data_IF_631243694575
#
_entry.id   IF_631243694575
#
_cell.length_a   1.000
_cell.length_b   1.000
_cell.length_c   1.000
_cell.angle_alpha   90.00
_cell.angle_beta   90.00
_cell.angle_gamma   90.00
#
_symmetry.space_group_name_H-M   'P 1'
#
loop_
_entity.id
_entity.type
_entity.pdbx_description
1 polymer ?
2 non-polymer ?
3 non-polymer ?
4 water ?
#
# COMPACT_ATOMS: atom_id res chain seq x y z
N UNK A 19 -28.27 2.41 -20.18
CA UNK A 19 -27.33 2.57 -19.09
C UNK A 19 -26.55 3.89 -19.17
N UNK A 20 -26.14 4.39 -18.01
CA UNK A 20 -25.30 5.59 -17.93
C UNK A 20 -24.06 5.41 -18.82
N UNK A 21 -23.69 6.47 -19.52
CA UNK A 21 -22.44 6.53 -20.28
C UNK A 21 -21.53 7.61 -19.69
N UNK A 22 -20.23 7.34 -19.65
CA UNK A 22 -19.24 8.35 -19.30
C UNK A 22 -18.08 8.26 -20.30
N UNK A 23 -17.89 9.33 -21.08
CA UNK A 23 -16.87 9.41 -22.12
C UNK A 23 -16.98 8.21 -23.06
N UNK A 24 -18.20 7.88 -23.47
CA UNK A 24 -18.44 6.90 -24.54
C UNK A 24 -18.27 5.45 -24.08
N UNK A 25 -18.16 5.20 -22.78
CA UNK A 25 -18.09 3.83 -22.24
C UNK A 25 -19.26 3.64 -21.26
N UNK A 26 -19.80 2.42 -21.20
CA UNK A 26 -20.95 2.19 -20.32
C UNK A 26 -20.45 2.27 -18.87
N UNK A 27 -21.18 3.01 -18.05
CA UNK A 27 -20.93 3.07 -16.62
C UNK A 27 -22.29 2.87 -15.92
N UNK A 28 -22.56 1.62 -15.62
CA UNK A 28 -23.92 1.15 -15.47
C UNK A 28 -24.25 0.85 -14.01
N UNK A 29 -24.56 1.89 -13.27
CA UNK A 29 -24.51 1.79 -11.81
C UNK A 29 -25.87 2.16 -11.19
N UNK A 30 -26.78 2.70 -11.99
CA UNK A 30 -28.07 3.12 -11.48
C UNK A 30 -28.90 1.92 -11.07
N UNK A 31 -30.15 2.16 -10.65
CA UNK A 31 -30.69 3.54 -10.48
C UNK A 31 -30.18 4.24 -9.21
N UNK A 32 -29.59 3.50 -8.28
CA UNK A 32 -29.25 4.04 -6.96
C UNK A 32 -28.20 5.16 -7.11
N UNK A 33 -27.29 4.99 -8.05
CA UNK A 33 -26.24 5.97 -8.21
C UNK A 33 -26.46 6.74 -9.52
N UNK A 34 -26.60 8.06 -9.35
CA UNK A 34 -26.86 9.02 -10.43
C UNK A 34 -25.81 10.14 -10.39
N UNK A 35 -25.92 11.09 -11.33
CA UNK A 35 -25.13 12.34 -11.35
C UNK A 35 -23.63 12.01 -11.44
N UNK A 36 -23.20 11.34 -12.51
CA UNK A 36 -21.84 10.81 -12.60
C UNK A 36 -20.89 11.92 -13.06
N UNK A 37 -19.68 11.93 -12.48
CA UNK A 37 -18.53 12.72 -12.95
C UNK A 37 -17.30 11.82 -13.08
N UNK A 38 -16.61 11.93 -14.21
CA UNK A 38 -15.38 11.22 -14.41
C UNK A 38 -14.34 11.70 -13.38
N UNK A 39 -13.57 10.79 -12.80
CA UNK A 39 -12.43 11.18 -11.95
C UNK A 39 -11.11 10.76 -12.61
N UNK A 40 -10.99 9.51 -13.06
CA UNK A 40 -9.73 9.11 -13.69
C UNK A 40 -9.72 7.65 -14.09
N UNK A 41 -8.59 7.01 -13.85
CA UNK A 41 -8.33 5.64 -14.31
C UNK A 41 -7.73 4.82 -13.18
N UNK A 42 -8.36 3.69 -12.88
CA UNK A 42 -7.78 2.67 -12.00
C UNK A 42 -7.14 1.56 -12.81
N UNK A 43 -6.95 0.40 -12.19
CA UNK A 43 -6.16 -0.68 -12.78
C UNK A 43 -6.90 -1.30 -13.97
N UNK A 44 -8.17 -1.71 -13.81
CA UNK A 44 -8.90 -2.39 -14.91
C UNK A 44 -10.15 -1.59 -15.29
N UNK A 45 -10.08 -0.26 -15.16
CA UNK A 45 -11.15 0.56 -15.73
C UNK A 45 -11.28 1.93 -15.10
N UNK A 46 -12.39 2.55 -15.45
CA UNK A 46 -12.73 3.93 -15.17
C UNK A 46 -13.22 4.10 -13.73
N UNK A 47 -12.83 5.21 -13.12
CA UNK A 47 -13.32 5.63 -11.83
C UNK A 47 -14.19 6.88 -12.03
N UNK A 48 -15.33 6.91 -11.34
CA UNK A 48 -16.27 8.03 -11.40
C UNK A 48 -16.77 8.35 -10.00
N UNK A 49 -17.16 9.61 -9.74
CA UNK A 49 -17.97 9.94 -8.56
C UNK A 49 -19.46 9.92 -8.95
N UNK A 50 -20.35 9.80 -7.96
CA UNK A 50 -21.78 9.63 -8.21
C UNK A 50 -22.55 9.93 -6.93
N UNK A 51 -23.81 10.30 -7.10
CA UNK A 51 -24.69 10.58 -6.00
C UNK A 51 -25.41 9.29 -5.58
N UNK A 52 -25.20 8.87 -4.32
CA UNK A 52 -25.90 7.73 -3.73
C UNK A 52 -27.24 8.25 -3.23
N UNK A 53 -28.29 7.82 -3.91
CA UNK A 53 -29.64 8.33 -3.69
C UNK A 53 -30.21 7.74 -2.39
N UNK A 54 -29.56 6.73 -1.81
CA UNK A 54 -30.00 6.10 -0.55
C UNK A 54 -29.40 6.88 0.62
N UNK A 55 -28.11 6.72 0.85
CA UNK A 55 -27.36 7.59 1.77
C UNK A 55 -27.02 8.86 1.00
N UNK A 56 -27.56 9.99 1.41
CA UNK A 56 -27.60 11.16 0.53
C UNK A 56 -26.22 11.82 0.47
N UNK A 57 -25.27 11.18 -0.21
CA UNK A 57 -23.86 11.62 -0.25
C UNK A 57 -23.27 11.23 -1.61
N UNK A 58 -22.24 11.95 -2.07
CA UNK A 58 -21.50 11.51 -3.26
C UNK A 58 -20.49 10.44 -2.86
N UNK A 59 -20.30 9.44 -3.73
CA UNK A 59 -19.44 8.29 -3.46
C UNK A 59 -18.50 8.11 -4.66
N UNK A 60 -17.49 7.26 -4.51
CA UNK A 60 -16.57 6.87 -5.60
C UNK A 60 -16.97 5.47 -6.11
N UNK A 61 -16.91 5.28 -7.42
CA UNK A 61 -17.25 3.98 -8.00
C UNK A 61 -16.18 3.61 -9.01
N UNK A 62 -15.56 2.46 -8.84
CA UNK A 62 -14.59 1.95 -9.81
C UNK A 62 -15.24 0.86 -10.66
N UNK A 63 -15.14 0.99 -11.97
CA UNK A 63 -15.51 -0.10 -12.91
C UNK A 63 -14.29 -1.03 -13.11
N UNK A 64 -14.53 -2.34 -12.94
CA UNK A 64 -13.49 -3.36 -13.05
C UNK A 64 -13.92 -4.39 -14.10
N UNK A 65 -13.02 -4.64 -15.06
CA UNK A 65 -13.26 -5.56 -16.18
C UNK A 65 -12.07 -6.53 -16.29
N UNK A 66 -11.98 -7.50 -15.36
CA UNK A 66 -10.84 -8.40 -15.30
C UNK A 66 -11.01 -9.82 -15.83
N UNK A 67 -12.15 -10.17 -16.41
CA UNK A 67 -12.49 -11.60 -16.53
C UNK A 67 -11.71 -12.28 -17.65
N UNK A 68 -11.07 -11.48 -18.51
CA UNK A 68 -10.30 -12.00 -19.63
C UNK A 68 -8.97 -12.55 -19.14
N UNK A 69 -8.42 -11.99 -18.07
CA UNK A 69 -7.05 -12.33 -17.68
C UNK A 69 -7.03 -12.95 -16.27
N UNK A 70 -6.43 -14.14 -16.23
CA UNK A 70 -6.20 -14.90 -15.01
C UNK A 70 -5.64 -13.96 -13.92
N UNK A 71 -4.68 -13.11 -14.28
CA UNK A 71 -4.00 -12.29 -13.26
C UNK A 71 -4.88 -11.12 -12.81
N UNK A 72 -5.62 -10.51 -13.73
CA UNK A 72 -6.60 -9.51 -13.33
C UNK A 72 -7.62 -10.16 -12.39
N UNK A 73 -8.07 -11.37 -12.71
CA UNK A 73 -9.04 -12.02 -11.87
C UNK A 73 -8.48 -12.24 -10.46
N UNK A 74 -7.24 -12.74 -10.38
CA UNK A 74 -6.55 -13.03 -9.11
C UNK A 74 -6.46 -11.77 -8.26
N UNK A 75 -6.04 -10.66 -8.85
CA UNK A 75 -5.84 -9.42 -8.10
C UNK A 75 -7.19 -8.86 -7.64
N UNK A 76 -8.20 -8.99 -8.49
CA UNK A 76 -9.53 -8.50 -8.16
C UNK A 76 -10.13 -9.34 -7.02
N UNK A 77 -10.06 -10.66 -7.11
CA UNK A 77 -10.64 -11.51 -6.04
C UNK A 77 -9.93 -11.23 -4.72
N UNK A 78 -8.61 -11.27 -4.78
CA UNK A 78 -7.81 -11.08 -3.58
C UNK A 78 -8.25 -9.80 -2.84
N UNK A 79 -8.41 -8.73 -3.61
CA UNK A 79 -8.62 -7.45 -3.00
C UNK A 79 -10.07 -7.28 -2.51
N UNK A 80 -11.03 -7.83 -3.26
CA UNK A 80 -12.41 -7.88 -2.73
C UNK A 80 -12.44 -8.68 -1.41
N UNK A 81 -11.86 -9.88 -1.39
CA UNK A 81 -11.83 -10.71 -0.17
C UNK A 81 -11.23 -9.93 1.00
N UNK A 82 -10.09 -9.28 0.79
CA UNK A 82 -9.42 -8.57 1.87
C UNK A 82 -10.28 -7.38 2.34
N UNK A 83 -10.78 -6.55 1.43
CA UNK A 83 -11.47 -5.33 1.85
C UNK A 83 -12.83 -5.64 2.49
N UNK A 84 -13.49 -6.72 2.08
CA UNK A 84 -14.74 -7.18 2.76
C UNK A 84 -14.47 -7.74 4.17
N UNK A 85 -13.30 -8.34 4.38
CA UNK A 85 -13.02 -8.91 5.71
C UNK A 85 -12.61 -7.79 6.68
N UNK A 86 -11.93 -6.78 6.17
CA UNK A 86 -11.39 -5.72 7.00
C UNK A 86 -12.46 -4.69 7.35
N UNK A 87 -12.42 -4.22 8.59
CA UNK A 87 -13.24 -3.13 9.03
C UNK A 87 -12.39 -2.25 9.94
N UNK A 88 -11.94 -1.12 9.38
CA UNK A 88 -11.04 -0.19 10.10
C UNK A 88 -11.12 1.23 9.54
N UNK A 89 -11.18 2.20 10.43
CA UNK A 89 -11.26 3.64 10.07
C UNK A 89 -10.17 4.07 9.09
N UNK A 90 -9.00 3.44 9.08
CA UNK A 90 -7.88 3.88 8.27
C UNK A 90 -7.67 2.91 7.09
N UNK A 91 -8.70 2.11 6.75
CA UNK A 91 -8.62 1.24 5.59
C UNK A 91 -9.92 1.47 4.80
N UNK A 92 -9.78 1.64 3.49
CA UNK A 92 -10.92 1.91 2.64
C UNK A 92 -11.82 0.70 2.68
N UNK A 93 -13.11 1.00 2.77
CA UNK A 93 -14.10 -0.06 2.81
C UNK A 93 -14.77 -0.22 1.46
N UNK A 94 -15.54 -1.27 1.34
CA UNK A 94 -16.40 -1.41 0.20
C UNK A 94 -17.82 -1.14 0.70
N UNK A 95 -18.46 -0.16 0.12
CA UNK A 95 -19.83 0.22 0.49
C UNK A 95 -20.84 -0.70 -0.19
N UNK A 96 -20.57 -1.01 -1.46
CA UNK A 96 -21.52 -1.72 -2.33
C UNK A 96 -20.75 -2.28 -3.49
N UNK A 97 -21.30 -3.33 -4.11
CA UNK A 97 -20.74 -3.89 -5.32
C UNK A 97 -21.88 -4.16 -6.30
N UNK A 98 -21.75 -3.61 -7.51
CA UNK A 98 -22.74 -3.71 -8.55
C UNK A 98 -22.25 -4.71 -9.60
N UNK A 99 -23.09 -5.69 -9.91
CA UNK A 99 -22.84 -6.56 -11.05
C UNK A 99 -24.15 -7.23 -11.48
N UNK A 100 -24.08 -7.89 -12.63
CA UNK A 100 -25.16 -8.66 -13.22
C UNK A 100 -25.65 -9.75 -12.25
N UNK A 101 -26.92 -10.13 -12.38
CA UNK A 101 -27.45 -11.19 -11.53
C UNK A 101 -26.90 -12.60 -11.85
N UNK A 102 -26.30 -12.83 -13.02
CA UNK A 102 -25.80 -14.16 -13.37
C UNK A 102 -24.33 -14.08 -13.79
N UNK A 103 -23.60 -15.19 -13.63
CA UNK A 103 -22.21 -15.25 -14.09
C UNK A 103 -22.17 -14.98 -15.61
N UNK A 104 -23.10 -15.57 -16.33
CA UNK A 104 -23.14 -15.46 -17.79
C UNK A 104 -23.25 -13.99 -18.24
N UNK A 105 -23.93 -13.14 -17.48
CA UNK A 105 -24.17 -11.75 -17.91
C UNK A 105 -23.17 -10.80 -17.23
N UNK A 106 -22.37 -11.31 -16.31
CA UNK A 106 -21.43 -10.47 -15.56
C UNK A 106 -20.17 -10.27 -16.42
N UNK A 107 -19.99 -9.06 -16.93
CA UNK A 107 -18.83 -8.72 -17.77
C UNK A 107 -17.94 -7.70 -17.06
N UNK A 108 -18.49 -6.99 -16.08
CA UNK A 108 -17.75 -6.05 -15.24
C UNK A 108 -18.30 -6.11 -13.84
N UNK A 109 -17.57 -5.50 -12.93
CA UNK A 109 -17.96 -5.33 -11.56
C UNK A 109 -17.73 -3.86 -11.18
N UNK A 110 -18.65 -3.25 -10.44
CA UNK A 110 -18.46 -1.88 -9.96
C UNK A 110 -18.32 -1.90 -8.44
N UNK A 111 -17.24 -1.31 -7.91
CA UNK A 111 -17.01 -1.24 -6.50
C UNK A 111 -17.30 0.19 -6.03
N UNK A 112 -18.22 0.31 -5.08
CA UNK A 112 -18.61 1.58 -4.53
C UNK A 112 -17.83 1.81 -3.24
N UNK A 113 -17.19 2.98 -3.12
CA UNK A 113 -16.39 3.34 -1.93
C UNK A 113 -16.68 4.79 -1.51
N UNK A 114 -16.35 5.11 -0.25
CA UNK A 114 -16.45 6.49 0.21
C UNK A 114 -15.67 7.41 -0.74
N UNK A 115 -16.22 8.59 -1.02
CA UNK A 115 -15.50 9.53 -1.86
C UNK A 115 -14.42 10.19 -1.02
N UNK A 116 -13.18 10.02 -1.46
CA UNK A 116 -12.08 10.71 -0.86
C UNK A 116 -11.56 11.75 -1.86
N UNK A 117 -11.64 13.00 -1.42
CA UNK A 117 -11.21 14.21 -2.14
C UNK A 117 -9.89 13.96 -2.86
N UNK A 118 -8.86 13.50 -2.15
CA UNK A 118 -7.50 13.52 -2.71
C UNK A 118 -6.72 12.29 -2.22
N UNK A 119 -5.42 12.24 -2.50
CA UNK A 119 -4.53 11.23 -1.96
C UNK A 119 -3.22 11.92 -1.59
N UNK A 120 -2.34 11.25 -0.85
CA UNK A 120 -1.09 11.88 -0.38
C UNK A 120 -0.17 12.23 -1.58
N UNK A 121 -0.28 11.49 -2.68
CA UNK A 121 0.52 11.82 -3.87
C UNK A 121 0.17 13.22 -4.39
N UNK A 122 -1.11 13.44 -4.64
CA UNK A 122 -1.57 14.70 -5.22
C UNK A 122 -1.24 15.83 -4.25
N UNK A 123 -1.50 15.57 -2.98
CA UNK A 123 -1.29 16.54 -1.92
C UNK A 123 0.16 17.02 -1.89
N UNK A 124 1.10 16.08 -1.97
CA UNK A 124 2.52 16.38 -1.84
C UNK A 124 3.08 17.12 -3.06
N UNK A 125 2.50 17.02 -4.24
CA UNK A 125 3.10 17.74 -5.35
C UNK A 125 2.66 19.21 -5.34
N UNK A 126 1.72 19.61 -4.48
CA UNK A 126 1.37 21.04 -4.38
C UNK A 126 1.34 21.57 -2.95
N UNK A 127 1.29 20.75 -1.89
CA UNK A 127 1.04 21.33 -0.54
C UNK A 127 2.21 21.03 0.39
N UNK A 128 2.76 22.06 1.02
CA UNK A 128 3.65 21.85 2.18
C UNK A 128 2.84 21.28 3.35
N UNK A 129 3.35 20.26 4.03
CA UNK A 129 2.69 19.68 5.20
C UNK A 129 3.27 20.29 6.48
N UNK A 130 2.42 20.75 7.41
CA UNK A 130 2.92 21.17 8.74
C UNK A 130 3.48 19.94 9.45
N UNK A 131 4.37 20.11 10.45
CA UNK A 131 4.76 18.99 11.31
C UNK A 131 3.50 18.32 11.89
N UNK A 132 2.46 19.08 12.25
CA UNK A 132 1.28 18.47 12.84
C UNK A 132 0.56 17.55 11.85
N UNK A 133 0.46 17.96 10.59
CA UNK A 133 -0.10 17.10 9.53
C UNK A 133 0.74 15.83 9.32
N UNK A 134 2.07 15.96 9.28
CA UNK A 134 2.95 14.83 9.07
C UNK A 134 2.75 13.81 10.20
N UNK A 135 2.75 14.30 11.42
CA UNK A 135 2.55 13.46 12.59
C UNK A 135 1.20 12.71 12.54
N UNK A 136 0.11 13.43 12.23
CA UNK A 136 -1.24 12.87 12.15
C UNK A 136 -1.33 11.82 11.03
N UNK A 137 -0.80 12.16 9.86
CA UNK A 137 -0.83 11.23 8.74
C UNK A 137 -0.01 9.96 9.05
N UNK A 138 1.19 10.11 9.60
CA UNK A 138 2.01 8.97 9.96
C UNK A 138 1.25 8.12 11.01
N UNK A 139 0.62 8.77 11.99
CA UNK A 139 -0.14 8.02 13.01
C UNK A 139 -1.19 7.15 12.29
N UNK A 140 -1.94 7.74 11.35
CA UNK A 140 -3.08 7.02 10.74
C UNK A 140 -2.60 5.89 9.83
N UNK A 141 -1.50 6.12 9.13
CA UNK A 141 -0.89 5.09 8.32
C UNK A 141 -0.52 3.90 9.19
N UNK A 142 0.17 4.18 10.30
CA UNK A 142 0.65 3.09 11.16
C UNK A 142 -0.54 2.42 11.87
N UNK A 143 -1.59 3.16 12.22
CA UNK A 143 -2.78 2.58 12.88
C UNK A 143 -3.45 1.57 11.94
N UNK A 144 -3.64 1.96 10.68
CA UNK A 144 -4.15 1.07 9.66
C UNK A 144 -3.21 -0.12 9.44
N UNK A 145 -1.93 0.14 9.36
CA UNK A 145 -0.99 -0.95 9.12
C UNK A 145 -0.97 -1.90 10.31
N UNK A 146 -1.19 -1.42 11.52
CA UNK A 146 -1.20 -2.34 12.66
C UNK A 146 -2.30 -3.38 12.47
N UNK A 147 -3.46 -2.91 12.03
CA UNK A 147 -4.57 -3.80 11.79
C UNK A 147 -4.25 -4.82 10.66
N UNK A 148 -3.75 -4.36 9.52
CA UNK A 148 -3.37 -5.17 8.39
C UNK A 148 -2.42 -6.28 8.85
N UNK A 149 -1.31 -5.90 9.46
CA UNK A 149 -0.30 -6.87 9.96
C UNK A 149 -0.91 -7.81 11.00
N UNK A 150 -1.83 -7.33 11.85
CA UNK A 150 -2.46 -8.16 12.89
C UNK A 150 -3.27 -9.28 12.20
N UNK A 151 -3.67 -9.03 10.96
CA UNK A 151 -4.41 -10.04 10.19
C UNK A 151 -3.47 -10.98 9.43
N UNK A 152 -2.16 -10.86 9.65
CA UNK A 152 -1.13 -11.67 8.96
C UNK A 152 -1.06 -11.33 7.45
N UNK A 153 -1.45 -10.10 7.09
CA UNK A 153 -1.45 -9.63 5.70
C UNK A 153 -0.34 -8.58 5.54
N UNK A 154 0.31 -8.63 4.40
CA UNK A 154 1.21 -7.63 3.92
C UNK A 154 0.54 -6.86 2.78
N UNK A 155 0.59 -5.53 2.84
CA UNK A 155 0.03 -4.71 1.75
C UNK A 155 0.91 -4.83 0.50
N UNK A 156 2.18 -4.56 0.71
CA UNK A 156 3.29 -4.71 -0.24
C UNK A 156 3.32 -3.62 -1.30
N UNK A 157 2.37 -2.67 -1.34
CA UNK A 157 2.47 -1.56 -2.29
C UNK A 157 2.10 -0.20 -1.68
N UNK A 158 2.55 0.06 -0.45
CA UNK A 158 2.32 1.33 0.20
C UNK A 158 3.17 2.41 -0.49
N UNK A 159 2.49 3.49 -0.81
CA UNK A 159 3.04 4.64 -1.44
C UNK A 159 1.99 5.78 -1.32
N UNK A 160 2.40 7.04 -1.55
CA UNK A 160 1.47 8.19 -1.42
C UNK A 160 0.13 8.05 -2.17
N UNK A 161 0.13 7.59 -3.42
CA UNK A 161 -1.12 7.45 -4.22
C UNK A 161 -2.06 6.39 -3.62
N UNK A 162 -1.57 5.50 -2.74
CA UNK A 162 -2.40 4.47 -2.10
C UNK A 162 -2.85 4.91 -0.70
N UNK A 163 -2.67 6.19 -0.38
CA UNK A 163 -3.17 6.77 0.84
C UNK A 163 -4.18 7.87 0.52
N UNK A 164 -5.45 7.54 0.69
CA UNK A 164 -6.56 8.44 0.36
C UNK A 164 -6.88 9.34 1.55
N UNK A 165 -7.27 10.57 1.23
CA UNK A 165 -7.61 11.60 2.22
C UNK A 165 -8.85 12.35 1.79
N UNK A 166 -9.65 12.68 2.79
CA UNK A 166 -10.86 13.45 2.60
C UNK A 166 -10.56 14.89 3.07
N UNK A 167 -11.58 15.75 3.10
CA UNK A 167 -11.37 17.20 3.30
C UNK A 167 -10.98 17.51 4.74
N UNK A 168 -11.20 16.58 5.67
CA UNK A 168 -10.73 16.78 7.05
C UNK A 168 -9.46 15.97 7.33
N UNK A 169 -8.83 15.46 6.29
CA UNK A 169 -7.52 14.77 6.47
C UNK A 169 -7.58 13.38 7.17
N UNK A 170 -8.75 12.75 7.15
CA UNK A 170 -8.88 11.34 7.49
C UNK A 170 -8.18 10.57 6.40
N UNK A 171 -7.34 9.60 6.78
CA UNK A 171 -6.51 8.92 5.87
C UNK A 171 -6.95 7.46 5.83
N UNK A 172 -7.03 6.90 4.63
CA UNK A 172 -7.40 5.49 4.46
C UNK A 172 -6.50 4.84 3.41
N UNK A 173 -5.93 3.70 3.79
CA UNK A 173 -5.11 2.88 2.94
C UNK A 173 -6.00 2.10 1.96
N UNK A 174 -5.59 2.07 0.71
CA UNK A 174 -6.30 1.43 -0.39
C UNK A 174 -5.30 0.64 -1.23
N UNK A 175 -5.81 -0.03 -2.26
CA UNK A 175 -5.02 -0.78 -3.25
C UNK A 175 -4.25 -2.00 -2.72
N UNK A 176 -5.04 -3.00 -2.34
CA UNK A 176 -4.58 -4.27 -1.81
C UNK A 176 -4.36 -5.30 -2.93
N UNK A 177 -4.18 -4.85 -4.15
CA UNK A 177 -4.05 -5.76 -5.27
C UNK A 177 -2.77 -6.61 -5.20
N UNK A 178 -1.72 -6.14 -4.53
CA UNK A 178 -0.47 -6.90 -4.45
C UNK A 178 -0.29 -7.52 -3.06
N UNK A 179 -1.31 -7.46 -2.23
CA UNK A 179 -1.22 -7.96 -0.86
C UNK A 179 -1.00 -9.48 -0.85
N UNK A 180 -0.35 -9.96 0.21
CA UNK A 180 -0.13 -11.37 0.44
C UNK A 180 -0.29 -11.67 1.94
N UNK A 181 -0.56 -12.92 2.26
CA UNK A 181 -0.43 -13.44 3.64
C UNK A 181 1.06 -13.53 3.99
N UNK A 182 1.46 -13.06 5.18
CA UNK A 182 2.87 -13.10 5.55
C UNK A 182 3.41 -14.54 5.46
N UNK A 183 4.67 -14.69 5.06
CA UNK A 183 5.26 -16.03 5.05
C UNK A 183 6.77 -15.90 5.26
N UNK A 184 7.16 -15.50 6.47
CA UNK A 184 8.59 -15.25 6.73
C UNK A 184 9.50 -16.47 6.50
N UNK A 185 9.02 -17.69 6.73
CA UNK A 185 9.85 -18.88 6.51
C UNK A 185 10.23 -19.12 5.05
N UNK A 186 9.42 -18.60 4.11
CA UNK A 186 9.68 -18.78 2.68
C UNK A 186 10.03 -17.46 1.98
N UNK A 187 10.64 -16.51 2.71
CA UNK A 187 10.98 -15.18 2.15
C UNK A 187 12.25 -15.17 1.24
N UNK A 188 13.09 -16.18 1.29
CA UNK A 188 14.44 -16.02 0.74
C UNK A 188 14.47 -16.31 -0.76
N UNK A 189 15.32 -15.58 -1.50
CA UNK A 189 15.42 -15.79 -2.94
C UNK A 189 16.81 -15.30 -3.40
N UNK A 190 17.13 -15.50 -4.68
CA UNK A 190 18.36 -15.02 -5.25
C UNK A 190 18.38 -13.51 -5.47
N UNK A 191 19.53 -13.08 -5.97
CA UNK A 191 19.88 -11.69 -6.24
C UNK A 191 19.19 -11.22 -7.53
N UNK A 192 18.58 -10.04 -7.43
CA UNK A 192 17.98 -9.34 -8.55
C UNK A 192 16.77 -10.13 -9.04
N UNK A 193 16.02 -10.72 -8.09
CA UNK A 193 14.78 -11.48 -8.41
C UNK A 193 13.65 -10.47 -8.64
N UNK A 194 12.88 -10.70 -9.71
CA UNK A 194 11.99 -9.64 -10.25
C UNK A 194 10.89 -9.37 -9.22
N UNK A 195 10.29 -8.19 -9.32
CA UNK A 195 9.35 -7.74 -8.32
C UNK A 195 8.30 -6.80 -8.96
N UNK A 196 7.08 -6.80 -8.42
CA UNK A 196 5.94 -6.09 -9.10
C UNK A 196 5.60 -4.76 -8.40
N UNK A 197 5.87 -4.63 -7.10
CA UNK A 197 5.45 -3.45 -6.34
C UNK A 197 6.33 -2.25 -6.71
N UNK A 198 5.81 -1.04 -6.41
CA UNK A 198 6.32 0.24 -6.95
C UNK A 198 7.75 0.53 -6.47
N UNK A 199 8.61 0.82 -7.45
CA UNK A 199 10.06 0.80 -7.25
C UNK A 199 10.54 1.68 -6.07
N UNK A 200 10.12 2.93 -6.03
CA UNK A 200 10.70 3.91 -5.10
C UNK A 200 10.44 3.51 -3.64
N UNK A 201 9.47 2.63 -3.40
CA UNK A 201 9.05 2.31 -2.02
C UNK A 201 9.52 0.90 -1.65
N UNK A 202 10.32 0.25 -2.50
CA UNK A 202 10.80 -1.12 -2.27
C UNK A 202 12.01 -1.19 -1.32
N UNK A 203 11.91 -2.07 -0.37
CA UNK A 203 12.99 -2.19 0.60
C UNK A 203 14.23 -2.76 -0.10
N UNK A 204 15.41 -2.48 0.45
CA UNK A 204 16.68 -2.93 -0.15
C UNK A 204 16.70 -4.46 -0.30
N UNK A 205 16.23 -5.21 0.69
CA UNK A 205 16.33 -6.66 0.66
C UNK A 205 15.57 -7.23 -0.55
N UNK A 206 14.55 -6.52 -1.07
CA UNK A 206 13.85 -7.02 -2.25
C UNK A 206 14.83 -7.23 -3.39
N UNK A 207 15.81 -6.33 -3.53
CA UNK A 207 16.78 -6.39 -4.64
C UNK A 207 17.89 -7.41 -4.32
N UNK A 208 18.01 -7.88 -3.10
CA UNK A 208 19.16 -8.69 -2.67
C UNK A 208 18.78 -10.16 -2.45
N UNK A 209 17.75 -10.41 -1.62
CA UNK A 209 17.52 -11.80 -1.18
C UNK A 209 16.09 -12.03 -0.66
N UNK A 210 15.13 -11.16 -0.98
CA UNK A 210 13.83 -11.23 -0.34
C UNK A 210 12.71 -11.17 -1.39
N UNK A 211 11.73 -12.05 -1.19
CA UNK A 211 10.50 -12.09 -1.97
C UNK A 211 9.42 -11.14 -1.44
N UNK A 212 9.67 -10.41 -0.33
CA UNK A 212 8.67 -9.46 0.15
C UNK A 212 7.51 -10.16 0.87
N UNK A 213 7.83 -11.20 1.64
CA UNK A 213 6.81 -11.98 2.34
C UNK A 213 6.92 -11.76 3.86
N UNK A 214 7.61 -10.70 4.26
CA UNK A 214 7.78 -10.33 5.68
C UNK A 214 7.25 -8.91 5.93
N UNK A 215 6.72 -8.67 7.13
CA UNK A 215 6.10 -7.37 7.54
C UNK A 215 7.05 -6.18 7.39
N UNK A 216 8.36 -6.43 7.53
CA UNK A 216 9.36 -5.35 7.44
C UNK A 216 9.36 -4.66 6.07
N UNK A 217 8.83 -5.33 5.04
CA UNK A 217 8.72 -4.74 3.70
C UNK A 217 7.82 -3.50 3.77
N UNK A 218 6.76 -3.56 4.54
CA UNK A 218 5.80 -2.50 4.61
C UNK A 218 6.32 -1.32 5.45
N UNK A 219 7.10 -1.63 6.47
CA UNK A 219 7.62 -0.62 7.33
C UNK A 219 8.61 0.24 6.52
N UNK A 220 9.40 -0.38 5.65
CA UNK A 220 10.32 0.36 4.78
C UNK A 220 9.51 1.37 3.96
N UNK A 221 8.38 0.94 3.39
CA UNK A 221 7.61 1.79 2.54
C UNK A 221 7.11 2.98 3.37
N UNK A 222 6.62 2.72 4.58
CA UNK A 222 6.12 3.79 5.43
C UNK A 222 7.27 4.77 5.72
N UNK A 223 8.46 4.23 5.96
CA UNK A 223 9.63 5.09 6.14
C UNK A 223 9.87 6.00 4.96
N UNK A 224 9.74 5.46 3.74
CA UNK A 224 9.95 6.27 2.55
C UNK A 224 8.87 7.35 2.43
N UNK A 225 7.66 7.02 2.85
CA UNK A 225 6.56 7.95 2.80
C UNK A 225 6.81 9.06 3.84
N UNK A 226 7.27 8.69 5.04
CA UNK A 226 7.58 9.69 6.03
C UNK A 226 8.61 10.68 5.46
N UNK A 227 9.69 10.17 4.87
CA UNK A 227 10.76 11.02 4.28
C UNK A 227 10.19 11.95 3.19
N UNK A 228 9.26 11.44 2.41
CA UNK A 228 8.65 12.16 1.35
C UNK A 228 7.76 13.28 1.93
N UNK A 229 7.07 13.00 3.05
CA UNK A 229 6.22 14.01 3.69
C UNK A 229 7.07 15.16 4.26
N UNK A 230 8.31 14.87 4.63
CA UNK A 230 9.18 15.88 5.23
C UNK A 230 9.76 16.84 4.17
N UNK A 231 9.82 16.46 2.89
CA UNK A 231 10.50 17.28 1.87
C UNK A 231 9.68 17.43 0.57
N UNK A 232 8.52 16.77 0.41
CA UNK A 232 7.74 16.84 -0.83
C UNK A 232 8.55 16.31 -2.02
N UNK A 233 9.41 15.34 -1.82
CA UNK A 233 10.09 14.70 -2.94
C UNK A 233 10.32 13.26 -2.53
N UNK A 234 10.24 12.30 -3.47
CA UNK A 234 10.58 10.94 -3.02
C UNK A 234 12.03 10.89 -2.53
N UNK A 235 12.31 10.13 -1.50
CA UNK A 235 13.65 10.05 -0.90
C UNK A 235 14.56 9.19 -1.78
N UNK A 236 14.04 8.14 -2.40
CA UNK A 236 14.86 7.21 -3.22
C UNK A 236 14.26 7.02 -4.63
N UNK A 237 14.37 8.04 -5.52
CA UNK A 237 13.80 7.96 -6.88
C UNK A 237 14.64 7.15 -7.88
N UNK A 238 14.73 5.83 -7.69
CA UNK A 238 15.52 4.98 -8.58
C UNK A 238 14.91 4.91 -9.97
N UNK A 239 15.75 4.92 -10.99
CA UNK A 239 15.21 4.98 -12.36
C UNK A 239 15.03 3.57 -12.92
N UNK A 240 15.47 2.56 -12.17
CA UNK A 240 15.42 1.17 -12.60
C UNK A 240 15.87 0.25 -11.45
N UNK A 241 15.63 -1.03 -11.69
CA UNK A 241 15.63 -2.03 -10.64
C UNK A 241 16.84 -1.83 -9.71
N UNK A 242 18.07 -1.84 -10.25
CA UNK A 242 19.28 -1.83 -9.38
C UNK A 242 19.55 -0.40 -8.89
N UNK A 243 19.21 0.61 -9.68
CA UNK A 243 19.42 2.02 -9.28
C UNK A 243 18.72 2.32 -7.98
N UNK A 244 17.61 1.62 -7.74
CA UNK A 244 16.86 1.75 -6.51
C UNK A 244 17.76 1.40 -5.33
N UNK A 245 18.55 0.33 -5.44
CA UNK A 245 19.45 -0.08 -4.30
C UNK A 245 20.54 0.98 -4.13
N UNK A 246 21.02 1.48 -5.24
CA UNK A 246 22.13 2.40 -5.16
C UNK A 246 21.60 3.73 -4.57
N UNK A 247 20.31 4.08 -4.75
CA UNK A 247 19.78 5.30 -4.08
C UNK A 247 19.81 5.09 -2.56
N UNK A 248 19.36 3.94 -2.12
CA UNK A 248 19.26 3.69 -0.70
C UNK A 248 20.64 3.79 -0.04
N UNK A 249 21.60 3.11 -0.63
CA UNK A 249 22.98 3.06 -0.10
C UNK A 249 23.60 4.46 -0.16
N UNK A 250 23.24 5.29 -1.14
CA UNK A 250 23.82 6.68 -1.17
C UNK A 250 23.48 7.48 0.09
N UNK A 251 22.40 7.11 0.78
CA UNK A 251 21.90 7.81 1.96
C UNK A 251 22.24 7.06 3.24
N UNK A 252 21.95 5.77 3.28
CA UNK A 252 22.20 5.00 4.51
C UNK A 252 23.71 4.73 4.67
N UNK A 253 24.47 4.79 3.57
CA UNK A 253 25.86 4.39 3.58
C UNK A 253 26.04 2.89 3.44
N UNK A 254 27.28 2.47 3.41
CA UNK A 254 27.62 1.06 3.23
C UNK A 254 27.10 0.27 4.43
N UNK A 255 26.48 -0.90 4.19
CA UNK A 255 26.09 -1.76 5.30
C UNK A 255 27.30 -2.29 6.11
N UNK A 256 27.07 -2.43 7.41
CA UNK A 256 28.01 -2.95 8.32
C UNK A 256 28.35 -4.42 8.01
N UNK A 257 29.53 -4.84 8.48
CA UNK A 257 29.92 -6.25 8.36
C UNK A 257 28.82 -7.15 8.93
N UNK A 258 28.30 -6.79 10.09
CA UNK A 258 27.28 -7.59 10.78
C UNK A 258 26.01 -7.72 9.91
N UNK A 259 25.56 -6.62 9.34
CA UNK A 259 24.49 -6.67 8.34
C UNK A 259 24.78 -7.52 7.11
N UNK A 260 26.01 -7.44 6.60
CA UNK A 260 26.40 -8.24 5.46
C UNK A 260 26.38 -9.73 5.83
N UNK A 261 26.71 -10.02 7.09
CA UNK A 261 26.77 -11.42 7.56
C UNK A 261 25.39 -12.08 7.55
N UNK A 262 24.32 -11.31 7.62
CA UNK A 262 22.95 -11.86 7.53
C UNK A 262 22.55 -12.16 6.07
N UNK A 263 23.30 -11.67 5.08
CA UNK A 263 23.05 -12.01 3.68
C UNK A 263 23.92 -13.22 3.34
N UNK A 264 23.30 -14.39 3.26
CA UNK A 264 24.06 -15.58 2.96
C UNK A 264 24.26 -15.67 1.46
N UNK A 265 23.31 -15.24 0.61
CA UNK A 265 23.47 -15.41 -0.82
C UNK A 265 24.77 -14.73 -1.30
N UNK A 266 25.60 -15.44 -2.04
CA UNK A 266 26.91 -14.93 -2.41
C UNK A 266 26.84 -13.86 -3.49
N UNK A 267 25.98 -14.03 -4.48
CA UNK A 267 25.83 -13.00 -5.48
C UNK A 267 25.48 -11.69 -4.77
N UNK A 268 24.54 -11.73 -3.84
CA UNK A 268 24.05 -10.52 -3.21
C UNK A 268 25.16 -9.90 -2.35
N UNK A 269 25.83 -10.75 -1.59
CA UNK A 269 26.83 -10.24 -0.63
C UNK A 269 28.03 -9.71 -1.40
N UNK A 270 28.48 -10.44 -2.42
CA UNK A 270 29.63 -10.03 -3.23
C UNK A 270 29.33 -8.71 -3.96
N UNK A 271 28.08 -8.50 -4.36
CA UNK A 271 27.70 -7.25 -5.03
C UNK A 271 27.97 -6.11 -4.04
N UNK A 272 27.47 -6.21 -2.83
CA UNK A 272 27.60 -5.15 -1.84
C UNK A 272 29.08 -4.92 -1.54
N UNK A 273 29.85 -6.00 -1.48
CA UNK A 273 31.27 -5.92 -1.16
C UNK A 273 32.04 -5.24 -2.29
N UNK A 274 31.52 -5.29 -3.53
CA UNK A 274 32.21 -4.73 -4.68
C UNK A 274 32.13 -3.19 -4.72
N UNK A 275 31.26 -2.59 -3.94
CA UNK A 275 30.94 -1.16 -4.02
C UNK A 275 31.96 -0.36 -3.20
N UNK A 276 32.30 0.85 -3.68
CA UNK A 276 33.13 1.75 -2.87
C UNK A 276 32.40 2.06 -1.55
N UNK A 277 33.17 2.25 -0.50
CA UNK A 277 32.65 2.62 0.81
C UNK A 277 31.85 3.91 0.67
N UNK A 278 30.65 3.97 1.23
CA UNK A 278 29.84 5.20 1.26
C UNK A 278 29.49 5.50 2.71
N UNK A 279 29.69 6.74 3.12
CA UNK A 279 29.32 7.19 4.46
C UNK A 279 27.81 7.55 4.47
N UNK A 280 27.22 7.47 5.64
CA UNK A 280 25.82 7.83 5.96
C UNK A 280 25.63 9.35 5.80
N UNK A 281 24.54 9.72 5.14
CA UNK A 281 24.11 11.13 5.12
C UNK A 281 23.22 11.31 6.34
N UNK A 282 23.62 12.18 7.27
CA UNK A 282 22.81 12.40 8.47
C UNK A 282 21.41 12.95 8.14
N UNK A 283 20.42 12.46 8.85
CA UNK A 283 19.02 12.79 8.55
C UNK A 283 18.74 14.31 8.70
N UNK A 284 19.36 14.92 9.72
CA UNK A 284 19.14 16.35 10.03
C UNK A 284 19.83 17.25 8.99
N UNK A 285 20.77 16.72 8.22
CA UNK A 285 21.33 17.52 7.13
C UNK A 285 20.41 17.36 5.90
N UNK A 286 19.80 16.20 5.74
CA UNK A 286 18.93 15.95 4.62
C UNK A 286 17.60 16.70 4.85
N UNK A 287 17.17 16.80 6.11
CA UNK A 287 15.86 17.35 6.51
C UNK A 287 16.04 18.36 7.65
N UNK A 288 16.62 19.53 7.36
CA UNK A 288 17.06 20.45 8.43
C UNK A 288 15.93 21.11 9.24
N UNK A 289 14.72 21.03 8.72
CA UNK A 289 13.59 21.63 9.37
C UNK A 289 12.72 20.57 10.04
N UNK A 290 13.12 19.29 9.98
CA UNK A 290 12.30 18.21 10.55
C UNK A 290 12.36 18.19 12.08
N UNK A 291 11.28 17.76 12.69
CA UNK A 291 11.25 17.47 14.13
C UNK A 291 12.24 16.36 14.48
N UNK A 292 13.06 16.54 15.52
CA UNK A 292 14.13 15.58 15.80
C UNK A 292 13.56 14.17 16.10
N UNK A 293 12.40 14.08 16.74
CA UNK A 293 11.74 12.80 17.08
C UNK A 293 11.26 12.12 15.78
N UNK A 294 10.76 12.90 14.83
CA UNK A 294 10.43 12.37 13.48
C UNK A 294 11.66 11.67 12.85
N UNK A 295 12.84 12.31 12.93
CA UNK A 295 14.04 11.79 12.30
C UNK A 295 14.51 10.53 13.04
N UNK A 296 14.37 10.49 14.35
CA UNK A 296 14.69 9.28 15.08
C UNK A 296 13.82 8.10 14.62
N UNK A 297 12.52 8.33 14.46
CA UNK A 297 11.61 7.29 14.00
C UNK A 297 11.93 6.94 12.53
N UNK A 298 12.20 7.94 11.70
CA UNK A 298 12.55 7.69 10.31
C UNK A 298 13.75 6.72 10.22
N UNK A 299 14.78 7.02 11.02
CA UNK A 299 15.97 6.20 11.07
C UNK A 299 15.62 4.75 11.35
N UNK A 300 14.70 4.51 12.26
CA UNK A 300 14.40 3.17 12.69
C UNK A 300 13.54 2.46 11.63
N UNK A 301 12.78 3.20 10.84
CA UNK A 301 12.00 2.59 9.76
C UNK A 301 12.90 2.35 8.55
N UNK A 302 13.85 3.23 8.27
CA UNK A 302 14.72 3.04 7.13
C UNK A 302 16.04 2.41 7.58
N UNK A 303 15.90 1.35 8.32
CA UNK A 303 17.02 0.54 8.73
C UNK A 303 17.27 -0.47 7.60
N UNK A 304 18.54 -0.58 7.18
CA UNK A 304 18.91 -1.47 6.08
C UNK A 304 18.52 -2.92 6.38
N UNK A 305 18.82 -3.38 7.59
CA UNK A 305 18.70 -4.80 7.95
C UNK A 305 17.25 -5.00 8.38
N UNK A 306 16.49 -5.78 7.60
CA UNK A 306 15.06 -5.95 7.94
C UNK A 306 14.81 -6.52 9.35
N UNK A 307 15.75 -7.27 9.88
CA UNK A 307 15.58 -7.93 11.19
C UNK A 307 15.68 -6.87 12.28
N UNK A 308 16.42 -5.78 12.04
CA UNK A 308 16.62 -4.72 13.03
C UNK A 308 15.65 -3.55 12.83
N UNK A 309 14.90 -3.56 11.73
CA UNK A 309 13.91 -2.54 11.41
C UNK A 309 12.75 -2.58 12.43
N UNK A 310 12.31 -1.41 12.87
CA UNK A 310 11.23 -1.25 13.88
C UNK A 310 9.96 -1.92 13.33
N UNK A 311 9.16 -2.49 14.23
CA UNK A 311 7.83 -3.04 13.85
C UNK A 311 6.72 -1.99 14.00
N UNK A 312 5.53 -2.31 13.45
CA UNK A 312 4.41 -1.34 13.40
C UNK A 312 4.03 -0.89 14.81
N UNK A 313 3.90 -1.83 15.76
CA UNK A 313 3.49 -1.51 17.11
C UNK A 313 4.55 -0.68 17.81
N UNK A 314 5.83 -0.98 17.59
CA UNK A 314 6.86 -0.17 18.21
C UNK A 314 6.90 1.24 17.61
N UNK A 315 6.58 1.37 16.32
CA UNK A 315 6.56 2.69 15.69
C UNK A 315 5.45 3.52 16.32
N UNK A 316 4.29 2.89 16.54
CA UNK A 316 3.19 3.57 17.18
C UNK A 316 3.58 4.09 18.57
N UNK A 317 4.38 3.31 19.31
CA UNK A 317 4.80 3.62 20.65
C UNK A 317 6.00 4.58 20.67
N UNK A 318 6.45 5.06 19.52
CA UNK A 318 7.64 5.93 19.50
C UNK A 318 7.24 7.32 20.05
N UNK A 319 8.18 8.01 20.75
CA UNK A 319 7.89 9.38 21.28
C UNK A 319 7.32 10.37 20.24
N UNK A 320 7.69 10.27 18.96
CA UNK A 320 7.15 11.21 17.97
C UNK A 320 5.63 11.21 17.98
N UNK A 321 5.02 10.03 18.18
CA UNK A 321 3.56 9.84 18.06
C UNK A 321 2.84 9.88 19.41
N UNK A 322 3.54 10.32 20.44
CA UNK A 322 3.09 10.27 21.84
C UNK A 322 1.72 10.94 22.04
N UNK A 323 1.41 11.98 21.29
CA UNK A 323 0.13 12.67 21.52
C UNK A 323 -1.04 11.84 20.98
N UNK A 324 -0.81 10.87 20.09
CA UNK A 324 -1.88 10.10 19.53
C UNK A 324 -1.89 8.67 20.10
N UNK A 325 -0.73 8.15 20.49
CA UNK A 325 -0.61 6.71 20.85
C UNK A 325 -1.67 6.33 21.90
N UNK A 326 -2.45 5.31 21.59
CA UNK A 326 -3.44 4.79 22.48
C UNK A 326 -3.79 3.37 21.98
N UNK A 327 -3.08 2.36 22.51
CA UNK A 327 -3.19 0.99 22.01
C UNK A 327 -4.63 0.45 22.11
N UNK A 328 -5.39 0.87 23.11
CA UNK A 328 -6.78 0.47 23.27
C UNK A 328 -7.66 1.04 22.15
N UNK A 329 -7.19 2.06 21.41
CA UNK A 329 -7.91 2.65 20.33
C UNK A 329 -7.19 2.40 19.02
N UNK A 330 -6.39 1.32 18.98
CA UNK A 330 -5.63 0.90 17.80
C UNK A 330 -5.93 -0.59 17.58
N UNK A 331 -7.10 -0.87 17.02
CA UNK A 331 -7.63 -2.25 17.02
C UNK A 331 -6.89 -3.18 16.07
N UNK A 332 -7.03 -4.48 16.38
CA UNK A 332 -6.45 -5.54 15.57
C UNK A 332 -7.59 -6.34 14.96
N UNK A 333 -7.25 -7.16 13.98
CA UNK A 333 -8.24 -7.95 13.27
C UNK A 333 -8.74 -9.09 14.16
N UNK A 334 -10.02 -9.40 14.07
CA UNK A 334 -10.62 -10.48 14.84
C UNK A 334 -9.95 -11.83 14.56
N UNK A 335 -9.38 -11.99 13.36
CA UNK A 335 -8.73 -13.26 13.05
C UNK A 335 -7.79 -13.12 11.84
N UNK A 336 -6.65 -13.81 11.87
CA UNK A 336 -5.77 -13.73 10.71
C UNK A 336 -6.44 -14.25 9.43
N UNK A 337 -5.94 -13.83 8.28
CA UNK A 337 -6.03 -14.63 7.05
C UNK A 337 -5.09 -15.84 7.19
N UNK A 342 -4.09 -19.47 -2.19
CA UNK A 342 -4.19 -20.62 -3.08
C UNK A 342 -5.02 -20.23 -4.31
N UNK A 343 -4.82 -19.01 -4.78
CA UNK A 343 -5.47 -18.49 -5.99
C UNK A 343 -4.55 -18.68 -7.20
N UNK A 344 -3.31 -19.09 -6.92
CA UNK A 344 -2.26 -19.15 -7.94
C UNK A 344 -2.53 -20.06 -9.11
N UNK A 345 -3.14 -21.21 -8.87
CA UNK A 345 -3.34 -22.20 -9.94
C UNK A 345 -4.71 -22.09 -10.57
N UNK A 346 -5.61 -21.32 -9.96
CA UNK A 346 -7.03 -21.33 -10.34
C UNK A 346 -7.21 -20.74 -11.76
N UNK A 347 -7.89 -21.47 -12.65
CA UNK A 347 -8.20 -20.84 -13.94
C UNK A 347 -9.16 -19.64 -13.79
N UNK A 348 -9.13 -18.75 -14.78
CA UNK A 348 -9.95 -17.55 -14.78
C UNK A 348 -11.42 -17.93 -14.55
N UNK A 349 -11.87 -19.06 -15.09
CA UNK A 349 -13.27 -19.50 -15.00
C UNK A 349 -13.67 -19.72 -13.54
N UNK A 350 -12.81 -20.37 -12.77
CA UNK A 350 -13.13 -20.55 -11.37
C UNK A 350 -12.96 -19.21 -10.65
N UNK A 351 -12.05 -18.34 -11.08
CA UNK A 351 -11.87 -17.05 -10.38
C UNK A 351 -13.14 -16.20 -10.58
N UNK A 352 -13.70 -16.22 -11.79
CA UNK A 352 -14.91 -15.44 -12.05
C UNK A 352 -16.04 -15.92 -11.15
N UNK A 353 -16.19 -17.22 -11.06
CA UNK A 353 -17.17 -17.84 -10.19
C UNK A 353 -16.93 -17.43 -8.72
N UNK A 354 -15.69 -17.43 -8.22
CA UNK A 354 -15.44 -16.99 -6.83
C UNK A 354 -15.74 -15.49 -6.67
N UNK A 355 -15.44 -14.68 -7.68
CA UNK A 355 -15.77 -13.24 -7.63
C UNK A 355 -17.30 -13.08 -7.57
N UNK A 356 -18.00 -13.84 -8.36
CA UNK A 356 -19.47 -13.85 -8.34
C UNK A 356 -19.95 -14.17 -6.91
N UNK A 357 -19.43 -15.24 -6.30
CA UNK A 357 -19.92 -15.68 -4.98
C UNK A 357 -19.60 -14.63 -3.92
N UNK A 358 -18.36 -14.11 -3.97
CA UNK A 358 -17.82 -13.14 -3.05
C UNK A 358 -18.64 -11.82 -3.07
N UNK A 359 -19.27 -11.48 -4.21
CA UNK A 359 -20.03 -10.23 -4.33
C UNK A 359 -21.53 -10.45 -4.08
N UNK A 360 -21.93 -11.68 -3.76
CA UNK A 360 -23.35 -12.03 -3.72
C UNK A 360 -24.09 -11.26 -2.61
N UNK A 361 -23.40 -10.89 -1.54
CA UNK A 361 -24.07 -10.26 -0.39
C UNK A 361 -24.66 -8.89 -0.78
N UNK A 362 -24.24 -8.28 -1.89
CA UNK A 362 -24.65 -6.95 -2.24
C UNK A 362 -25.83 -6.95 -3.21
N UNK A 363 -26.27 -8.14 -3.62
CA UNK A 363 -27.37 -8.26 -4.52
C UNK A 363 -28.68 -8.06 -3.74
N UNK A 364 -29.67 -7.34 -4.34
CA UNK A 364 -31.04 -7.09 -3.82
C UNK A 364 -31.60 -8.22 -2.94
X LIG B 1 11.75 -2.61 -12.38
X LIG B 1 12.61 -2.03 -11.32
X LIG B 1 12.59 -2.99 -13.51
X LIG B 1 10.75 -1.58 -12.75
X LIG B 1 11.08 -3.82 -11.85
X LIG C 1 0.74 5.70 -9.38
X LIG C 1 1.50 6.30 -8.38
X LIG C 1 2.83 5.98 -8.24
X LIG C 1 3.41 5.06 -9.09
X LIG C 1 2.66 4.46 -10.09
X LIG C 1 1.33 4.78 -10.23
X LIG C 1 -0.58 6.03 -9.52
X LIG C 1 1.10 6.94 -7.80
X LIG C 1 3.35 6.39 -7.56
X LIG C 1 4.33 4.83 -8.99
X LIG C 1 3.06 3.82 -10.67
X LIG C 1 0.81 4.37 -10.92
X LIG C 1 -0.94 5.56 -10.19
X LIG D 1 -10.19 -2.63 -7.14
X LIG D 1 -10.57 -1.55 -6.35
X LIG D 1 -11.22 -1.76 -5.16
X LIG D 1 -11.49 -3.06 -4.74
X LIG D 1 -11.11 -4.14 -5.52
X LIG D 1 -10.47 -3.91 -6.72
X LIG D 1 -9.55 -2.41 -8.33
X LIG D 1 -10.38 -0.67 -6.64
X LIG D 1 -11.49 -1.02 -4.61
X LIG D 1 -11.94 -3.21 -3.91
X LIG D 1 -11.30 -5.03 -5.24
X LIG D 1 -10.20 -4.66 -7.25
X LIG D 1 -9.35 -3.18 -8.72
#
# INVERSE_FOLDING_TARGET
MAHHHHHHMAAAAAAGAGPEMVRGQVFDVGPRYTNLSYIGEGAYGMVCSAYDNVNKVRVAIKKISPFEHQTYCQRTLREIKILLRFRHENIIGINDIIRAPTIEQMKDVYIVQDLMETDLYKLLKTQHLSNDHICYFLYQILRGLKYIHSANVLHRDLKPSNLLLNTTCDLKICDFGLARVADPDHDHTGFLTEYVATRWYRAPEIMLNSKGYTKSIDIWSVGCILAEMLSNRPIFPGKHYLDQLNHILGILGSPSQEDLNCIINLKARNYLLSLPHKNKVPWNRLFPNADSKALDLLDKMLTFNPHKRIEVEQALAHPYLEQYYDPSDEPIAEAPFKFDMELDDLPKEKLKELIFEETARFQPGYRS
SO4 S O1 O2 O3 O4
IPH C1 C2 C3 C4 C5 C6 O1 H2 H3 H4 H5 H6 HO1
IPH C1 C2 C3 C4 C5 C6 O1 H2 H3 H4 H5 H6 HO1
#
